data_IF_468577822882
#
_entry.id   IF_468577822882
#
_cell.length_a   1.000
_cell.length_b   1.000
_cell.length_c   1.000
_cell.angle_alpha   90.00
_cell.angle_beta   90.00
_cell.angle_gamma   90.00
#
_symmetry.space_group_name_H-M   'P 1'
#
loop_
_entity.id
_entity.type
_entity.pdbx_description
1 polymer ?
#
# COMPACT_ATOMS: atom_id res chain seq x y z
N UNK A 1 16.56 -3.70 -17.12
CA UNK A 1 16.44 -3.79 -15.93
C UNK A 1 15.08 -4.11 -15.46
N UNK A 2 14.77 -4.89 -14.77
CA UNK A 2 13.42 -5.48 -14.63
C UNK A 2 13.37 -5.67 -13.12
N UNK A 3 12.08 -5.33 -12.12
CA UNK A 3 12.06 -4.85 -10.93
C UNK A 3 12.37 -6.71 -10.31
N UNK A 4 12.87 -7.67 -11.24
CA UNK A 4 13.64 -8.55 -10.19
C UNK A 4 15.05 -8.32 -10.37
N UNK A 5 15.82 -7.83 -11.19
CA UNK A 5 17.13 -7.44 -11.27
C UNK A 5 17.52 -5.98 -10.38
N UNK A 6 16.28 -5.55 -10.18
CA UNK A 6 16.39 -4.31 -9.34
C UNK A 6 16.51 -5.28 -7.63
N UNK A 7 15.61 -5.96 -7.34
CA UNK A 7 15.61 -6.98 -6.09
C UNK A 7 16.56 -7.07 -5.62
N UNK A 8 17.02 -8.48 -7.15
CA UNK A 8 18.71 -9.11 -7.20
C UNK A 8 19.90 -8.37 -6.70
N UNK A 9 20.14 -7.05 -7.23
CA UNK A 9 20.73 -6.10 -6.90
C UNK A 9 21.05 -5.55 -5.24
N UNK A 10 19.67 -5.22 -4.83
CA UNK A 10 19.94 -4.52 -3.30
C UNK A 10 19.83 -5.77 -2.72
N UNK A 11 19.70 -7.01 -3.25
CA UNK A 11 19.70 -7.40 -2.13
C UNK A 11 21.27 -8.46 -2.30
N UNK A 12 22.05 -8.00 -2.98
CA UNK A 12 23.70 -8.59 -3.38
C UNK A 12 23.96 -7.63 -2.26
N UNK A 13 23.85 -6.39 -2.56
CA UNK A 13 24.18 -4.86 -1.57
C UNK A 13 23.71 -4.60 -0.73
N UNK A 14 23.27 -5.41 0.59
CA UNK A 14 22.72 -5.36 1.39
C UNK A 14 22.55 -3.97 2.46
N UNK A 15 24.04 -3.40 2.15
CA UNK A 15 24.67 -2.14 2.95
C UNK A 15 23.63 -0.85 2.20
N UNK A 16 23.53 -1.08 1.28
CA UNK A 16 22.57 0.08 0.68
C UNK A 16 21.30 0.39 1.42
N UNK A 17 20.35 -0.55 1.06
CA UNK A 17 19.27 -0.77 2.07
C UNK A 17 19.52 -0.34 3.40
N UNK A 18 20.21 -1.00 3.85
CA UNK A 18 20.50 -0.75 5.64
C UNK A 18 21.01 0.62 5.73
N UNK A 19 21.77 1.04 4.84
CA UNK A 19 22.04 2.83 4.86
C UNK A 19 20.83 3.56 4.74
N UNK A 20 20.26 3.67 3.75
CA UNK A 20 19.12 4.45 3.48
C UNK A 20 18.50 4.19 4.92
N UNK A 21 17.87 2.34 5.04
CA UNK A 21 16.59 2.60 6.06
C UNK A 21 17.21 3.03 7.65
N UNK A 22 18.51 3.22 7.84
CA UNK A 22 18.87 3.46 8.75
C UNK A 22 18.98 5.35 8.76
N UNK A 23 19.16 5.87 7.50
CA UNK A 23 19.27 7.37 7.54
C UNK A 23 17.57 7.94 8.00
N UNK A 24 16.84 7.25 7.26
CA UNK A 24 15.78 8.08 7.34
C UNK A 24 15.13 7.94 8.64
N UNK A 25 15.01 7.41 9.54
CA UNK A 25 15.38 7.60 11.39
C UNK A 25 16.03 8.43 11.72
N UNK A 26 17.01 8.35 11.68
CA UNK A 26 18.24 9.28 12.16
C UNK A 26 18.06 10.88 11.61
N UNK A 27 17.36 10.95 10.49
CA UNK A 27 17.59 12.39 10.09
C UNK A 27 16.14 13.05 10.65
N UNK A 28 15.46 11.92 10.96
CA UNK A 28 13.51 12.24 11.80
C UNK A 28 14.28 13.00 12.71
N UNK A 29 15.06 12.04 13.34
CA UNK A 29 15.85 12.46 14.95
C UNK A 29 16.98 13.42 15.34
N UNK A 30 17.63 13.28 14.31
CA UNK A 30 18.57 14.65 14.02
C UNK A 30 17.72 16.03 14.11
N UNK A 31 16.53 15.71 13.02
CA UNK A 31 15.68 16.88 12.46
C UNK A 31 14.96 17.28 14.42
N UNK A 32 14.35 16.31 14.98
CA UNK A 32 13.92 16.60 16.22
C UNK A 32 14.52 17.39 17.19
N UNK A 33 15.83 17.16 17.14
CA UNK A 33 16.97 17.50 18.45
C UNK A 33 17.06 18.81 18.05
N UNK A 34 17.86 19.13 16.80
CA UNK A 34 17.56 20.43 16.23
C UNK A 34 16.88 21.60 15.91
N UNK A 35 15.66 20.89 15.80
CA UNK A 35 14.49 21.91 16.02
C UNK A 35 14.28 22.61 17.05
N UNK A 36 14.60 22.32 18.39
CA UNK A 36 14.71 23.07 19.89
C UNK A 36 12.75 23.70 20.22
N UNK A 37 12.42 22.69 19.51
CA UNK A 37 10.44 22.63 19.84
C UNK A 37 10.15 23.23 18.96
N UNK A 38 10.32 24.04 17.89
CA UNK A 38 10.21 24.55 16.69
C UNK A 38 9.64 23.83 15.72
N UNK A 39 9.40 22.25 15.62
CA UNK A 39 8.95 21.17 14.68
C UNK A 39 8.11 21.23 14.29
N UNK A 40 7.23 22.51 14.14
CA UNK A 40 5.88 22.82 13.83
C UNK A 40 5.96 24.37 12.51
N UNK A 41 7.23 24.49 12.92
CA UNK A 41 7.85 26.15 11.92
C UNK A 41 8.32 25.40 10.77
N UNK A 42 8.38 26.45 9.93
CA UNK A 42 9.55 26.43 8.85
C UNK A 42 10.55 26.72 9.41
N UNK A 43 11.51 26.34 8.71
CA UNK A 43 11.25 24.58 7.40
C UNK A 43 11.43 23.57 8.01
N UNK A 44 11.27 23.07 9.48
CA UNK A 44 11.21 21.86 10.04
C UNK A 44 10.24 20.86 9.98
N UNK A 45 8.92 21.82 9.36
CA UNK A 45 7.63 20.64 8.76
C UNK A 45 8.12 20.20 7.74
N UNK A 46 8.38 21.16 7.00
CA UNK A 46 8.74 20.29 5.69
C UNK A 46 9.54 19.18 5.24
N UNK A 47 10.81 19.40 6.46
CA UNK A 47 11.68 18.33 6.10
C UNK A 47 11.30 16.87 6.93
N UNK A 48 10.37 17.24 7.96
CA UNK A 48 9.57 16.46 8.58
C UNK A 48 8.57 15.37 7.45
N UNK A 49 7.74 16.61 6.98
CA UNK A 49 6.78 15.92 5.84
C UNK A 49 7.82 15.19 4.44
N UNK A 50 8.84 15.70 4.10
CA UNK A 50 9.88 15.00 3.57
C UNK A 50 10.08 13.17 3.57
N UNK A 51 11.07 13.58 4.89
CA UNK A 51 11.49 12.53 5.75
C UNK A 51 10.50 11.17 6.09
N UNK A 52 9.09 11.40 5.74
CA UNK A 52 7.72 11.24 6.41
C UNK A 52 7.20 10.27 4.82
N UNK A 53 7.28 10.68 3.77
CA UNK A 53 7.47 10.47 2.91
C UNK A 53 8.64 9.38 2.23
N UNK A 54 9.68 9.91 2.58
CA UNK A 54 10.74 8.62 2.26
C UNK A 54 10.53 7.84 2.81
N UNK A 55 10.12 7.85 4.47
CA UNK A 55 9.96 6.12 4.59
C UNK A 55 8.76 5.79 4.25
N UNK A 56 7.62 6.30 4.03
CA UNK A 56 6.35 5.84 4.08
C UNK A 56 6.16 4.91 2.35
N UNK A 57 6.86 6.05 1.49
CA UNK A 57 6.28 5.00 0.04
C UNK A 57 7.22 3.90 0.18
N UNK A 58 8.07 3.94 0.44
CA UNK A 58 8.99 2.57 0.51
C UNK A 58 8.16 1.10 1.53
N UNK A 59 8.27 2.54 2.97
CA UNK A 59 7.58 0.89 3.78
C UNK A 59 5.74 0.49 3.31
N UNK A 60 4.83 1.23 2.99
CA UNK A 60 4.31 0.71 1.95
C UNK A 60 4.20 0.04 1.20
N UNK A 61 4.93 0.25 0.31
CA UNK A 61 5.43 -0.84 -1.16
C UNK A 61 5.61 -2.20 -0.34
N UNK A 62 6.63 -2.39 0.14
CA UNK A 62 7.14 -3.59 1.17
C UNK A 62 5.85 -3.92 1.53
N UNK A 63 5.13 -3.30 2.52
CA UNK A 63 3.73 -3.98 3.52
C UNK A 63 2.77 -4.71 2.08
N UNK A 64 2.24 -4.02 1.20
CA UNK A 64 1.49 -3.86 0.53
C UNK A 64 1.95 -5.49 -0.98
N UNK A 65 3.52 -4.93 -0.80
CA UNK A 65 4.23 -6.39 -1.42
C UNK A 65 3.90 -8.11 -1.02
N UNK A 66 4.21 -7.69 0.25
CA UNK A 66 4.45 -9.01 1.00
C UNK A 66 2.68 -9.64 1.20
N UNK A 67 1.73 -8.35 1.62
CA UNK A 67 0.28 -9.21 1.55
C UNK A 67 -0.50 -9.81 0.26
N UNK A 68 0.32 -8.99 -0.83
CA UNK A 68 -0.03 -9.47 -1.97
C UNK A 68 0.76 -11.21 -2.55
N UNK A 69 2.45 -11.04 -2.28
CA UNK A 69 2.91 -12.74 -2.41
C UNK A 69 2.16 -13.53 -1.58
N UNK A 70 1.72 -12.67 -0.39
CA UNK A 70 1.38 -13.87 0.77
C UNK A 70 -0.12 -14.39 0.66
N UNK A 71 -1.27 -13.60 -0.09
CA UNK A 71 -2.60 -13.79 0.43
C UNK A 71 -3.09 -14.49 -1.73
N UNK A 72 -2.37 -14.04 -1.99
CA UNK A 72 -2.43 -14.75 -3.57
C UNK A 72 -1.22 -15.75 -4.44
N UNK A 73 -0.31 -15.68 -4.05
CA UNK A 73 0.39 -16.05 -4.46
C UNK A 73 1.48 -17.73 -3.80
N UNK A 74 0.58 -17.08 -2.14
CA UNK A 74 0.97 -17.86 -1.26
C UNK A 74 2.74 -18.34 -1.12
N UNK A 75 3.46 -17.48 -1.51
CA UNK A 75 4.61 -17.13 -1.05
C UNK A 75 5.33 -17.68 0.44
N UNK A 76 6.16 -18.37 0.86
CA UNK A 76 6.13 -18.47 2.16
C UNK A 76 6.67 -17.14 2.64
N UNK A 77 6.85 -17.56 4.24
CA UNK A 77 7.10 -15.69 4.72
C UNK A 77 8.80 -16.06 5.13
N UNK A 78 9.28 -17.37 4.76
CA UNK A 78 10.66 -17.91 5.40
C UNK A 78 11.40 -17.84 4.04
N UNK A 79 10.77 -17.34 2.97
CA UNK A 79 11.60 -16.87 1.65
C UNK A 79 11.77 -15.52 1.68
N UNK A 80 10.97 -14.57 2.56
CA UNK A 80 11.18 -13.14 2.51
C UNK A 80 12.09 -12.84 2.78
N UNK A 81 12.78 -11.72 1.63
CA UNK A 81 13.99 -11.16 1.71
C UNK A 81 14.05 -9.34 2.76
N UNK A 82 14.68 -9.87 4.16
CA UNK A 82 14.20 -9.34 5.48
C UNK A 82 14.81 -7.55 4.95
N UNK A 83 15.97 -7.46 4.56
CA UNK A 83 16.22 -6.07 3.77
C UNK A 83 15.16 -5.05 2.75
N UNK A 84 14.51 -6.04 2.39
CA UNK A 84 13.73 -5.40 1.34
C UNK A 84 12.20 -5.94 1.51
N UNK A 85 11.79 -6.32 2.49
CA UNK A 85 10.40 -6.96 2.92
C UNK A 85 10.12 -6.57 4.11
N UNK A 86 10.43 -6.38 5.19
CA UNK A 86 11.08 -6.26 6.73
C UNK A 86 11.44 -4.70 6.51
N UNK A 87 12.65 -4.70 6.63
CA UNK A 87 13.52 -3.22 7.01
C UNK A 87 12.72 -1.91 6.90
N UNK A 88 11.95 -1.75 5.62
CA UNK A 88 11.12 -1.01 5.48
C UNK A 88 10.14 -0.38 5.71
N UNK A 89 9.27 -1.48 6.06
CA UNK A 89 8.28 -1.50 7.33
C UNK A 89 8.38 -1.01 8.35
N UNK A 90 9.48 -1.80 8.98
CA UNK A 90 10.47 -1.25 10.48
C UNK A 90 10.90 0.04 10.40
N UNK A 91 11.57 0.60 9.67
CA UNK A 91 12.30 1.54 9.78
C UNK A 91 11.07 3.10 8.99
N UNK A 92 9.95 2.90 8.59
CA UNK A 92 8.98 3.95 8.24
C UNK A 92 8.16 3.67 9.74
N UNK A 93 7.97 2.65 10.60
CA UNK A 93 7.09 3.02 11.85
C UNK A 93 7.99 3.74 12.77
N UNK A 94 9.19 2.88 13.12
CA UNK A 94 10.13 3.60 13.64
C UNK A 94 10.57 5.06 13.53
N UNK A 95 10.08 5.62 11.91
CA UNK A 95 10.42 6.73 11.75
C UNK A 95 9.16 7.51 12.28
N UNK A 96 8.16 6.83 12.06
CA UNK A 96 6.87 7.93 12.58
C UNK A 96 6.64 7.91 13.96
N UNK A 97 7.21 6.97 15.02
CA UNK A 97 7.21 6.90 16.45
C UNK A 97 8.14 8.40 16.92
N UNK A 98 9.36 8.01 16.12
CA UNK A 98 10.58 9.62 16.28
C UNK A 98 9.59 10.64 16.13
N UNK A 99 9.13 10.69 14.94
CA UNK A 99 8.78 12.10 14.56
C UNK A 99 7.44 12.68 15.40
N UNK A 100 6.28 11.77 16.13
CA UNK A 100 5.27 11.94 16.58
C UNK A 100 5.80 12.36 18.28
N UNK A 101 6.90 11.97 18.43
CA UNK A 101 7.47 12.75 19.74
C UNK A 101 7.96 14.10 19.68
N UNK A 102 7.91 15.08 18.90
CA UNK A 102 8.66 15.89 18.28
C UNK A 102 7.72 16.92 17.46
N UNK A 103 6.80 16.47 16.92
CA UNK A 103 5.60 17.65 16.47
C UNK A 103 4.38 16.16 16.22
N UNK A 104 3.56 17.17 16.03
CA UNK A 104 1.77 16.58 16.21
C UNK A 104 1.62 16.07 14.51
N UNK A 105 1.57 15.04 13.83
CA UNK A 105 1.41 14.48 12.43
C UNK A 105 0.38 15.10 11.72
N UNK A 106 -0.97 15.64 12.77
CA UNK A 106 -1.35 16.60 11.91
C UNK A 106 -1.12 18.10 11.70
N UNK A 107 0.18 18.32 12.25
CA UNK A 107 0.45 19.57 11.79
C UNK A 107 1.85 19.94 10.63
N UNK A 108 1.82 18.54 10.40
CA UNK A 108 2.79 18.18 9.11
C UNK A 108 2.01 18.27 7.69
N UNK A 109 2.94 19.17 6.39
CA UNK A 109 2.20 18.93 5.43
C UNK A 109 1.80 18.22 4.74
N UNK A 110 0.47 17.53 4.27
CA UNK A 110 0.35 16.19 3.58
C UNK A 110 0.13 15.27 4.10
N UNK A 111 0.45 14.83 5.40
CA UNK A 111 0.16 13.94 5.88
C UNK A 111 -1.82 13.25 6.03
N UNK A 112 -2.92 14.10 5.47
CA UNK A 112 -3.64 13.21 5.66
C UNK A 112 -3.99 12.57 4.44
N UNK A 113 -3.06 12.84 3.35
CA UNK A 113 -2.81 12.07 2.39
C UNK A 113 -2.59 10.45 2.40
N UNK A 114 -1.77 10.34 3.24
CA UNK A 114 -1.21 9.45 3.48
C UNK A 114 -2.36 8.33 4.06
N UNK A 115 -3.12 8.99 5.10
CA UNK A 115 -4.31 7.71 5.65
C UNK A 115 -4.99 7.64 4.42
N UNK A 116 -5.63 8.50 3.86
CA UNK A 116 -6.33 8.32 1.84
C UNK A 116 -5.79 7.17 1.65
N UNK A 117 -4.46 7.27 1.14
CA UNK A 117 -3.45 5.90 0.01
C UNK A 117 -3.70 4.87 0.93
N UNK A 118 -3.22 4.85 2.06
CA UNK A 118 -3.91 3.71 2.96
C UNK A 118 -5.31 2.67 2.78
N UNK A 119 -5.73 3.96 3.00
CA UNK A 119 -7.81 3.23 2.65
C UNK A 119 -7.77 2.84 1.42
N UNK A 120 -7.32 3.70 0.33
CA UNK A 120 -7.51 3.33 -1.41
C UNK A 120 -6.91 1.89 -1.37
N UNK A 121 -5.52 1.98 -1.05
CA UNK A 121 -4.39 0.53 -1.22
C UNK A 121 -5.49 -0.80 -0.78
N UNK A 122 -5.89 -0.72 0.53
CA UNK A 122 -6.71 -1.58 1.63
C UNK A 122 -7.93 -2.20 0.91
N UNK A 123 -8.85 -1.28 0.46
CA UNK A 123 -10.10 -1.25 -0.45
C UNK A 123 -9.34 -2.16 -1.57
N UNK A 124 -9.20 -1.57 -2.18
CA UNK A 124 -8.82 -2.21 -3.54
C UNK A 124 -7.67 -3.67 -4.05
N UNK A 125 -6.74 -3.81 -2.10
CA UNK A 125 -6.77 -5.56 -1.82
C UNK A 125 -7.26 -6.18 -1.23
N UNK A 126 -8.44 -5.80 -0.36
CA UNK A 126 -9.53 -6.47 -0.40
C UNK A 126 -10.56 -6.94 -1.34
N UNK A 127 -11.02 -6.19 -2.08
CA UNK A 127 -11.39 -6.36 -3.30
C UNK A 127 -10.89 -7.15 -4.75
N UNK A 128 -9.54 -7.33 -4.74
CA UNK A 128 -9.05 -8.21 -5.28
C UNK A 128 -8.66 -9.49 -4.41
N UNK A 129 -9.15 -9.66 -3.16
CA UNK A 129 -8.92 -10.82 -2.24
C UNK A 129 -10.42 -11.65 -2.62
N UNK A 130 -11.12 -10.84 -2.95
CA UNK A 130 -12.78 -11.38 -2.83
C UNK A 130 -12.37 -12.18 -3.91
N UNK A 131 -12.26 -11.12 -5.30
CA UNK A 131 -11.70 -11.42 -6.61
C UNK A 131 -11.41 -12.75 -6.83
N UNK A 132 -10.47 -13.06 -6.35
CA UNK A 132 -9.41 -13.90 -6.10
C UNK A 132 -10.29 -15.32 -5.52
N UNK A 133 -10.57 -15.30 -4.26
CA UNK A 133 -10.92 -16.23 -3.64
C UNK A 133 -12.48 -16.54 -3.52
N UNK A 134 -13.28 -15.64 -4.44
CA UNK A 134 -14.68 -16.32 -4.71
C UNK A 134 -14.55 -16.64 -6.65
N UNK A 135 -13.89 -17.39 -6.67
CA UNK A 135 -13.58 -17.71 -8.12
C UNK A 135 -15.15 -16.80 -8.96
N UNK A 136 -15.17 -15.77 -8.45
CA UNK A 136 -16.32 -15.43 -9.60
C UNK A 136 -15.28 -15.59 -10.99
N UNK A 137 -16.03 -16.70 -11.54
CA UNK A 137 -15.99 -17.22 -12.73
C UNK A 137 -16.08 -15.66 -13.61
N UNK A 138 -15.22 -14.96 -13.30
CA UNK A 138 -15.41 -14.51 -14.76
C UNK A 138 -15.63 -15.84 -15.79
N UNK A 139 -17.02 -15.82 -16.12
CA UNK A 139 -16.70 -17.23 -16.88
C UNK A 139 -16.06 -16.44 -18.29
N UNK A 140 -14.73 -17.29 -18.52
CA UNK A 140 -13.82 -16.78 -19.63
C UNK A 140 -13.99 -17.56 -20.59
N UNK A 141 -14.90 -18.65 -20.33
CA UNK A 141 -15.33 -19.44 -21.50
C UNK A 141 -16.77 -18.86 -21.77
N UNK A 142 -17.31 -17.67 -21.68
CA UNK A 142 -19.20 -17.22 -22.27
C UNK A 142 -18.49 -16.02 -23.19
N UNK A 143 -18.33 -16.78 -24.47
CA UNK A 143 -18.54 -15.73 -25.32
C UNK A 143 -18.93 -14.66 -25.15
N UNK A 144 -18.30 -13.65 -25.40
CA UNK A 144 -19.15 -12.23 -25.75
C UNK A 144 -20.59 -12.33 -25.70
N UNK A 145 -21.21 -13.27 -26.42
CA UNK A 145 -22.59 -13.36 -27.22
C UNK A 145 -22.89 -14.22 -25.83
N UNK A 146 -22.80 -14.82 -25.50
CA UNK A 146 -23.23 -15.65 -24.50
C UNK A 146 -23.83 -14.80 -22.88
N UNK A 147 -22.80 -13.75 -22.71
CA UNK A 147 -23.27 -12.58 -21.84
C UNK A 147 -24.31 -12.05 -22.20
N UNK A 148 -24.15 -11.54 -23.54
CA UNK A 148 -25.26 -10.79 -24.28
C UNK A 148 -26.83 -11.51 -24.37
N UNK A 149 -26.91 -12.81 -24.66
CA UNK A 149 -27.98 -13.42 -24.21
C UNK A 149 -28.40 -13.65 -22.81
N UNK A 150 -27.22 -13.86 -21.86
CA UNK A 150 -27.92 -14.05 -20.61
C UNK A 150 -28.74 -12.41 -20.08
N UNK A 151 -28.20 -11.41 -20.42
CA UNK A 151 -28.70 -10.30 -20.13
C UNK A 151 -29.64 -9.85 -20.90
N UNK A 152 -30.35 -10.42 -21.92
CA UNK A 152 -31.69 -9.94 -22.64
C UNK A 152 -32.66 -10.91 -22.31
N UNK A 153 -32.24 -12.34 -21.58
CA UNK A 153 -33.06 -13.42 -20.87
C UNK A 153 -33.70 -12.63 -19.64
N UNK A 154 -32.78 -12.23 -18.61
CA UNK A 154 -32.79 -11.48 -17.74
C UNK A 154 -33.81 -9.96 -17.62
N UNK A 155 -33.51 -9.08 -18.86
CA UNK A 155 -34.49 -8.09 -19.04
C UNK A 155 -36.01 -8.59 -19.40
N UNK A 156 -35.98 -9.63 -20.33
CA UNK A 156 -37.24 -10.32 -20.91
C UNK A 156 -38.15 -11.25 -19.51
N UNK A 157 -37.58 -11.42 -18.18
CA UNK A 157 -37.58 -12.38 -17.19
C UNK A 157 -38.16 -11.08 -16.26
N UNK A 158 -37.49 -10.26 -16.09
CA UNK A 158 -37.85 -9.37 -15.21
C UNK A 158 -38.62 -8.43 -15.66
N UNK A 159 -39.32 -8.08 -16.99
CA UNK A 159 -40.20 -7.60 -17.79
C UNK A 159 -41.62 -8.24 -17.52
N UNK A 160 -41.37 -9.79 -17.43
CA UNK A 160 -42.74 -10.56 -17.52
C UNK A 160 -42.83 -10.64 -16.15
N UNK A 161 -42.01 -10.97 -14.93
CA UNK A 161 -42.34 -10.80 -13.60
C UNK A 161 -43.10 -9.76 -13.39
N UNK A 162 -42.24 -8.10 -13.69
CA UNK A 162 -43.08 -6.64 -13.66
C UNK A 162 -44.84 -7.35 -13.77
N UNK A 163 -44.94 -7.44 -14.90
CA UNK A 163 -46.40 -7.54 -15.54
C UNK A 163 -47.28 -8.86 -14.82
N UNK A 164 -46.53 -9.16 -14.36
CA UNK A 164 -47.46 -10.35 -13.39
C UNK A 164 -47.40 -10.14 -12.01
N UNK A 165 -46.72 -9.12 -11.38
CA UNK A 165 -46.74 -8.84 -9.97
C UNK A 165 -47.36 -7.32 -9.77
N UNK A 166 -47.49 -6.32 -11.13
CA UNK A 166 -48.61 -5.06 -10.77
C UNK A 166 -49.74 -5.53 -11.90
N UNK A 167 -50.14 -6.58 -11.68
CA UNK A 167 -51.60 -6.61 -12.40
C UNK A 167 -52.45 -7.12 -11.17
#
# INVERSE_FOLDING_TARGET
MTLHDFFQICSHNPEVPLFYFIAVPLTALLSGIFSRGEAHLSPWKYLFSATIYLAFVPGLFALTLNLYLFLFERQSIWDANIYLQLLPVLSMLLTFWIIKRFVSLDAIPGFDRLGGLILMILVILVLLWILDRTRIWVVSYLPFTGFLILLVVLLIAGRLLWKRIFK
#
